data_IF_010804938852
#
_entry.id   IF_010804938852
#
_cell.length_a   1.000
_cell.length_b   1.000
_cell.length_c   1.000
_cell.angle_alpha   90.00
_cell.angle_beta   90.00
_cell.angle_gamma   90.00
#
_symmetry.space_group_name_H-M   'P 1'
#
loop_
_entity.id
_entity.type
_entity.pdbx_description
1 polymer ?
#
# COMPACT_ATOMS: atom_id res chain seq x y z
N UNK A 1 -17.65 14.17 -26.71
CA UNK A 1 -16.52 14.83 -28.39
C UNK A 1 -14.88 15.31 -27.21
N UNK A 2 -14.46 14.58 -27.42
CA UNK A 2 -12.89 15.03 -27.05
C UNK A 2 -11.73 14.25 -28.11
N UNK A 3 -11.70 14.79 -29.18
CA UNK A 3 -9.97 14.50 -30.15
C UNK A 3 -8.99 14.77 -29.63
N UNK A 4 -8.24 13.13 -29.25
CA UNK A 4 -7.01 13.32 -29.05
C UNK A 4 -6.56 11.48 -28.54
N UNK A 5 -7.30 10.81 -29.35
CA UNK A 5 -6.89 9.65 -29.32
C UNK A 5 -6.12 8.36 -30.44
N UNK A 6 -6.00 9.19 -31.76
CA UNK A 6 -6.20 9.13 -33.17
C UNK A 6 -5.21 9.42 -33.72
N UNK A 7 -3.95 9.37 -32.81
CA UNK A 7 -2.61 9.39 -33.69
C UNK A 7 -1.63 8.79 -34.32
N UNK A 8 -1.48 7.55 -33.26
CA UNK A 8 -0.09 6.71 -33.10
C UNK A 8 -0.39 5.49 -33.07
N UNK A 9 -1.29 4.98 -32.89
CA UNK A 9 -1.79 3.60 -33.13
C UNK A 9 -1.74 2.88 -34.46
N UNK A 10 -1.36 4.09 -35.27
CA UNK A 10 -2.13 3.79 -37.30
C UNK A 10 -0.67 3.56 -37.25
N UNK A 11 0.69 3.79 -37.25
CA UNK A 11 1.31 3.49 -37.58
C UNK A 11 2.12 1.89 -38.01
N UNK A 12 1.53 0.87 -37.02
CA UNK A 12 2.13 -0.49 -36.83
C UNK A 12 0.65 -1.19 -37.43
N UNK A 13 -0.60 -0.31 -36.55
CA UNK A 13 -1.68 -1.09 -36.94
C UNK A 13 -2.08 -0.97 -38.92
N UNK A 14 -1.91 -0.15 -39.06
CA UNK A 14 -2.23 -0.21 -40.76
C UNK A 14 -1.19 -1.46 -41.84
N UNK A 15 -0.16 -2.22 -40.95
CA UNK A 15 0.34 -2.95 -41.50
C UNK A 15 0.15 -4.27 -41.05
N UNK A 16 -1.59 -4.81 -40.26
CA UNK A 16 -1.85 -5.70 -40.18
C UNK A 16 -3.21 -6.10 -40.82
N UNK A 17 -3.77 -4.65 -41.40
CA UNK A 17 -4.97 -5.23 -42.31
C UNK A 17 -5.15 -5.30 -43.74
N UNK A 18 -4.22 -5.97 -44.44
CA UNK A 18 -4.50 -6.39 -45.85
C UNK A 18 -4.46 -7.30 -46.61
N UNK A 19 -3.35 -8.73 -45.61
CA UNK A 19 -2.83 -9.77 -45.89
C UNK A 19 -4.00 -11.19 -47.06
N UNK A 20 -4.94 -10.31 -47.41
CA UNK A 20 -5.46 -11.81 -48.26
C UNK A 20 -5.97 -11.23 -49.54
N UNK A 21 -5.00 -11.98 -50.37
CA UNK A 21 -5.03 -12.35 -52.16
C UNK A 21 -4.32 -13.19 -52.47
N UNK A 22 -4.16 -14.22 -52.16
CA UNK A 22 -2.68 -15.33 -52.59
C UNK A 22 -2.69 -15.25 -54.12
N UNK A 23 -1.49 -14.68 -54.60
CA UNK A 23 -0.60 -15.01 -56.41
C UNK A 23 0.15 -16.06 -56.04
N UNK A 24 -0.17 -16.97 -56.55
CA UNK A 24 0.67 -18.44 -56.43
C UNK A 24 1.91 -17.89 -56.98
N UNK A 25 3.05 -17.41 -56.59
CA UNK A 25 3.99 -17.13 -56.56
C UNK A 25 4.83 -18.15 -55.86
N UNK A 26 6.12 -18.61 -56.18
CA UNK A 26 6.26 -19.96 -55.21
C UNK A 26 7.08 -19.13 -53.75
N UNK A 27 6.79 -20.07 -52.39
CA UNK A 27 7.55 -19.53 -51.35
C UNK A 27 9.25 -19.59 -51.22
N UNK A 28 9.63 -19.69 -52.07
CA UNK A 28 11.33 -19.50 -52.68
C UNK A 28 11.54 -18.21 -53.05
N UNK A 29 10.76 -17.14 -53.91
CA UNK A 29 10.63 -16.23 -54.08
C UNK A 29 10.63 -15.07 -53.03
N UNK A 30 9.36 -15.07 -52.65
CA UNK A 30 9.00 -14.29 -51.07
C UNK A 30 10.17 -14.48 -50.23
N UNK A 31 11.03 -15.70 -49.59
CA UNK A 31 11.84 -16.07 -49.18
C UNK A 31 13.43 -15.21 -49.88
N UNK A 32 13.39 -15.49 -51.16
CA UNK A 32 14.99 -14.77 -51.60
C UNK A 32 14.60 -13.01 -51.29
N UNK A 33 13.59 -12.88 -51.67
CA UNK A 33 13.17 -10.98 -51.59
C UNK A 33 13.22 -10.52 -50.07
N UNK A 34 13.22 -11.17 -49.09
CA UNK A 34 12.79 -10.86 -47.67
C UNK A 34 14.40 -11.15 -47.38
N UNK A 35 14.91 -12.35 -48.04
CA UNK A 35 16.83 -12.39 -47.35
C UNK A 35 17.10 -10.77 -47.82
N UNK A 36 16.98 -10.22 -48.79
CA UNK A 36 17.75 -9.00 -49.50
C UNK A 36 17.37 -7.57 -48.59
N UNK A 37 16.15 -7.85 -48.27
CA UNK A 37 15.43 -6.90 -47.71
C UNK A 37 16.25 -6.55 -45.97
N UNK A 38 16.42 -7.79 -45.48
CA UNK A 38 17.24 -7.98 -44.17
C UNK A 38 18.84 -7.80 -44.10
N UNK A 39 19.72 -7.95 -45.44
CA UNK A 39 20.48 -7.45 -45.52
C UNK A 39 20.95 -5.79 -45.39
N UNK A 40 20.15 -5.48 -46.37
CA UNK A 40 19.91 -3.93 -46.03
C UNK A 40 19.83 -3.21 -45.31
N UNK A 41 18.74 -3.78 -44.15
CA UNK A 41 18.70 -3.55 -43.33
C UNK A 41 19.15 -3.41 -42.03
N UNK A 42 20.40 -4.71 -41.83
CA UNK A 42 21.79 -4.58 -41.22
C UNK A 42 22.64 -3.97 -41.99
N UNK A 43 22.69 -3.54 -42.96
CA UNK A 43 23.95 -2.53 -43.60
C UNK A 43 23.60 -1.08 -43.37
N UNK A 44 22.30 -0.64 -42.65
CA UNK A 44 21.38 0.33 -41.96
C UNK A 44 21.77 0.74 -41.11
N UNK A 45 21.75 -0.15 -40.50
CA UNK A 45 22.19 -1.03 -38.73
C UNK A 45 23.46 -0.07 -38.40
N UNK A 46 24.61 -0.90 -39.63
CA UNK A 46 26.00 -0.75 -39.31
C UNK A 46 26.30 0.72 -39.84
N UNK A 47 25.86 1.38 -40.34
CA UNK A 47 26.14 2.62 -40.63
C UNK A 47 25.47 3.31 -39.87
N UNK A 48 24.99 3.21 -38.49
CA UNK A 48 23.78 4.01 -37.79
C UNK A 48 22.71 4.98 -38.85
N UNK A 49 22.54 3.98 -39.36
CA UNK A 49 20.95 4.84 -39.90
C UNK A 49 19.79 3.99 -39.21
N UNK A 50 19.35 3.91 -38.38
CA UNK A 50 18.71 3.07 -37.56
C UNK A 50 17.34 3.27 -38.05
N UNK A 51 16.99 4.36 -38.27
CA UNK A 51 15.41 4.68 -38.45
C UNK A 51 14.84 4.01 -40.04
N UNK A 52 15.69 3.51 -40.76
CA UNK A 52 15.75 2.90 -42.32
C UNK A 52 16.27 2.04 -42.18
N UNK A 53 17.10 1.36 -41.21
CA UNK A 53 17.19 -0.26 -40.69
C UNK A 53 15.97 -0.57 -40.29
N UNK A 54 14.93 -0.32 -39.49
CA UNK A 54 13.91 -0.43 -38.27
C UNK A 54 12.75 -0.47 -39.53
N UNK A 55 12.65 0.57 -40.47
CA UNK A 55 11.32 0.48 -41.65
C UNK A 55 11.52 -0.35 -42.36
N UNK A 56 12.76 -1.04 -42.81
CA UNK A 56 13.51 -2.53 -43.38
C UNK A 56 13.02 -3.81 -42.61
N UNK A 57 13.46 -3.83 -41.46
CA UNK A 57 13.09 -4.91 -40.79
C UNK A 57 11.57 -5.11 -40.71
N UNK A 58 11.08 -4.19 -40.07
CA UNK A 58 9.39 -3.43 -40.88
C UNK A 58 8.73 -4.37 -41.78
N UNK A 59 9.36 -3.87 -42.63
CA UNK A 59 8.98 -4.37 -44.38
C UNK A 59 8.86 -5.81 -44.09
N UNK A 60 10.33 -6.80 -43.94
CA UNK A 60 10.75 -7.93 -43.86
C UNK A 60 9.20 -8.80 -42.64
N UNK A 61 8.86 -7.76 -41.62
CA UNK A 61 8.02 -8.84 -40.41
C UNK A 61 6.97 -8.94 -41.53
N UNK A 62 6.41 -8.06 -42.51
CA UNK A 62 5.36 -8.13 -43.03
C UNK A 62 5.22 -9.36 -44.20
N UNK A 63 6.73 -9.88 -44.37
CA UNK A 63 6.91 -10.60 -45.44
C UNK A 63 6.96 -12.04 -45.01
N UNK A 64 7.39 -12.30 -43.54
CA UNK A 64 7.02 -13.66 -42.72
C UNK A 64 7.63 -13.20 -41.38
N UNK A 65 6.83 -12.92 -40.31
CA UNK A 65 7.16 -13.04 -38.82
C UNK A 65 8.01 -14.34 -38.56
N UNK A 66 9.11 -13.88 -37.56
CA UNK A 66 10.35 -15.13 -37.07
C UNK A 66 10.74 -14.16 -35.63
N UNK A 67 11.10 -15.38 -35.15
CA UNK A 67 11.82 -14.83 -33.78
C UNK A 67 12.75 -13.87 -33.66
N UNK A 68 13.84 -14.80 -34.64
CA UNK A 68 14.92 -14.47 -34.93
C UNK A 68 15.21 -12.76 -35.22
N UNK A 69 13.97 -12.42 -36.38
CA UNK A 69 13.66 -10.98 -36.99
C UNK A 69 13.41 -10.37 -35.41
N UNK A 70 12.44 -11.01 -34.54
CA UNK A 70 11.74 -9.70 -33.52
C UNK A 70 13.46 -9.39 -32.62
N UNK A 71 14.08 -10.47 -32.74
CA UNK A 71 15.58 -10.45 -32.04
C UNK A 71 16.27 -9.18 -32.34
N UNK A 72 16.78 -9.48 -33.60
CA UNK A 72 17.63 -8.42 -34.77
C UNK A 72 16.60 -6.83 -34.10
N UNK A 73 15.44 -6.89 -34.82
CA UNK A 73 14.81 -5.93 -34.10
C UNK A 73 15.43 -4.95 -33.28
N UNK A 74 14.62 -6.47 -32.01
CA UNK A 74 14.93 -5.42 -30.83
C UNK A 74 16.50 -5.08 -30.10
N UNK A 75 17.09 -5.87 -31.01
CA UNK A 75 19.17 -5.23 -30.50
C UNK A 75 19.08 -3.97 -31.54
N UNK A 76 18.35 -3.60 -32.78
CA UNK A 76 18.43 -2.57 -33.64
C UNK A 76 18.16 -1.48 -32.33
N UNK A 77 16.61 -1.44 -31.71
CA UNK A 77 16.04 -0.68 -30.57
C UNK A 77 16.70 0.10 -29.74
N UNK A 78 17.49 -0.81 -29.11
CA UNK A 78 18.21 -0.90 -28.09
C UNK A 78 19.80 -0.43 -28.21
N UNK A 79 20.26 -0.48 -29.46
CA UNK A 79 21.31 0.72 -29.81
C UNK A 79 20.50 1.74 -30.14
N UNK A 80 20.21 1.83 -30.62
CA UNK A 80 18.96 3.14 -31.20
C UNK A 80 18.79 4.38 -29.72
N UNK A 81 18.19 3.16 -29.08
CA UNK A 81 17.81 4.07 -27.59
C UNK A 81 18.24 4.30 -26.46
N UNK A 82 19.54 3.84 -26.66
CA UNK A 82 20.85 4.12 -25.45
C UNK A 82 21.69 5.30 -26.47
N UNK A 83 21.68 5.41 -27.84
CA UNK A 83 22.32 6.48 -27.99
C UNK A 83 21.35 7.55 -28.60
N UNK A 84 19.99 7.75 -28.25
CA UNK A 84 19.33 8.61 -28.63
C UNK A 84 17.76 8.69 -26.90
N UNK A 85 17.85 8.68 -26.27
CA UNK A 85 16.85 8.11 -25.55
C UNK A 85 15.79 8.77 -25.28
N UNK A 86 15.07 9.37 -26.55
CA UNK A 86 14.04 10.14 -26.25
C UNK A 86 12.62 9.23 -25.90
N UNK A 87 11.43 9.57 -25.70
CA UNK A 87 10.21 9.24 -25.16
C UNK A 87 9.45 8.98 -26.55
N UNK A 88 9.79 9.66 -27.54
CA UNK A 88 9.52 8.99 -28.89
C UNK A 88 10.05 7.40 -29.32
N UNK A 89 11.38 7.47 -29.34
CA UNK A 89 12.02 6.47 -29.87
C UNK A 89 11.43 5.48 -28.50
N UNK A 90 11.23 5.84 -27.09
CA UNK A 90 10.98 4.50 -26.30
C UNK A 90 9.51 3.91 -26.53
N UNK A 91 8.42 4.78 -26.51
CA UNK A 91 7.40 4.39 -27.52
C UNK A 91 7.36 3.41 -28.38
N UNK A 92 8.19 3.73 -29.47
CA UNK A 92 8.13 2.88 -31.17
C UNK A 92 9.08 1.68 -30.63
N UNK A 93 9.86 1.90 -29.41
CA UNK A 93 10.39 0.03 -29.15
C UNK A 93 9.04 -0.47 -27.62
N UNK A 94 8.98 0.05 -27.72
CA UNK A 94 7.74 0.14 -26.19
C UNK A 94 6.64 -0.99 -26.94
N UNK A 95 5.91 -0.60 -28.49
CA UNK A 95 5.03 -0.97 -29.18
C UNK A 95 6.01 -2.06 -29.93
N UNK A 96 6.97 -2.09 -30.70
CA UNK A 96 8.00 -3.03 -31.32
C UNK A 96 7.57 -4.68 -30.27
N UNK A 97 8.18 -4.41 -28.55
CA UNK A 97 8.22 -5.47 -27.65
C UNK A 97 6.92 -5.74 -27.38
N UNK A 98 5.61 -4.95 -27.39
CA UNK A 98 4.68 -5.64 -26.87
C UNK A 98 4.04 -6.77 -27.71
N UNK A 99 4.27 -5.90 -29.51
CA UNK A 99 3.94 -7.08 -30.60
C UNK A 99 4.70 -8.00 -30.72
N UNK A 100 6.09 -8.44 -30.03
CA UNK A 100 7.07 -9.17 -30.18
C UNK A 100 6.42 -10.30 -28.79
N UNK A 101 6.20 -9.97 -27.46
CA UNK A 101 5.26 -10.59 -26.83
C UNK A 101 4.04 -11.34 -27.16
N UNK A 102 2.83 -10.63 -27.99
CA UNK A 102 2.31 -11.49 -28.35
C UNK A 102 2.68 -12.43 -29.53
N UNK A 103 3.51 -12.17 -30.23
CA UNK A 103 4.19 -13.37 -31.36
C UNK A 103 4.41 -14.73 -30.47
N UNK A 104 5.51 -14.27 -29.92
CA UNK A 104 5.84 -15.12 -29.13
C UNK A 104 5.67 -15.04 -27.28
N UNK A 105 5.15 -15.67 -26.73
CA UNK A 105 4.73 -14.94 -25.43
C UNK A 105 5.83 -15.85 -24.34
N UNK A 106 5.87 -16.81 -24.98
CA UNK A 106 6.91 -17.61 -24.31
C UNK A 106 8.53 -17.37 -24.51
N UNK A 107 8.98 -16.14 -25.34
CA UNK A 107 10.27 -15.69 -25.21
C UNK A 107 10.69 -14.59 -24.76
N UNK A 108 11.05 -15.42 -23.15
CA UNK A 108 11.15 -14.08 -21.98
C UNK A 108 11.36 -13.10 -21.96
N UNK A 109 13.01 -12.94 -22.76
CA UNK A 109 13.58 -11.89 -23.19
C UNK A 109 12.82 -10.20 -23.86
N UNK A 110 12.15 -10.71 -24.22
CA UNK A 110 11.06 -10.28 -24.54
C UNK A 110 10.79 -8.63 -23.86
N UNK A 111 9.48 -9.80 -22.52
CA UNK A 111 9.12 -9.16 -21.29
C UNK A 111 10.01 -8.82 -20.78
N UNK A 112 11.43 -9.23 -20.05
CA UNK A 112 12.48 -8.48 -19.58
C UNK A 112 12.70 -7.10 -20.15
N UNK A 113 13.00 -7.03 -21.54
CA UNK A 113 13.39 -5.78 -22.24
C UNK A 113 12.03 -4.95 -22.02
N UNK A 114 11.15 -5.31 -22.29
CA UNK A 114 9.94 -4.86 -22.14
C UNK A 114 9.31 -3.86 -20.73
N UNK A 115 9.54 -4.34 -19.43
CA UNK A 115 9.48 -3.98 -18.54
C UNK A 115 10.85 -3.18 -18.28
N UNK A 116 11.90 -3.63 -18.46
CA UNK A 116 13.35 -2.55 -18.15
C UNK A 116 13.09 -1.24 -18.90
N UNK A 117 12.34 -1.44 -20.09
CA UNK A 117 12.21 0.20 -20.66
C UNK A 117 11.33 1.26 -19.80
N UNK A 118 10.65 0.82 -19.02
CA UNK A 118 9.84 1.48 -18.25
C UNK A 118 10.25 1.52 -16.63
N UNK A 119 11.48 0.95 -16.26
CA UNK A 119 12.06 0.61 -14.88
C UNK A 119 12.84 1.73 -15.00
N UNK A 120 13.68 1.55 -16.35
CA UNK A 120 15.02 2.54 -16.78
C UNK A 120 14.78 4.20 -16.52
N UNK A 121 13.54 4.59 -16.54
CA UNK A 121 12.64 5.80 -16.47
C UNK A 121 11.80 6.03 -15.18
N UNK A 122 11.77 5.51 -14.45
CA UNK A 122 11.14 5.07 -13.06
C UNK A 122 9.45 5.12 -13.47
N UNK A 123 8.75 4.84 -14.60
CA UNK A 123 7.85 4.53 -14.99
C UNK A 123 7.15 3.12 -14.33
N UNK A 124 7.03 3.39 -13.32
CA UNK A 124 6.85 1.72 -12.31
C UNK A 124 5.63 1.41 -12.43
N UNK A 125 4.36 2.24 -12.94
CA UNK A 125 2.47 2.00 -13.54
C UNK A 125 2.52 1.65 -14.77
N UNK A 126 3.90 1.78 -15.68
CA UNK A 126 3.71 1.15 -16.83
C UNK A 126 5.15 -0.26 -17.08
N UNK A 127 5.61 -0.25 -16.24
CA UNK A 127 6.46 -1.04 -15.79
C UNK A 127 5.67 -2.44 -15.21
N UNK A 128 4.59 -2.27 -13.89
CA UNK A 128 3.69 -3.03 -13.19
C UNK A 128 2.85 -3.53 -14.24
N UNK A 129 2.27 -3.08 -15.47
CA UNK A 129 1.07 -3.82 -16.24
C UNK A 129 2.04 -4.72 -17.31
N UNK A 130 3.66 -4.21 -17.60
CA UNK A 130 4.31 -5.30 -18.63
C UNK A 130 4.23 -6.75 -17.67
N UNK A 131 4.81 -6.34 -16.44
CA UNK A 131 5.13 -7.71 -16.09
C UNK A 131 4.02 -8.58 -14.90
N UNK A 132 2.92 -8.00 -14.79
CA UNK A 132 1.81 -8.31 -14.54
C UNK A 132 1.24 -9.41 -15.48
N UNK A 133 1.15 -8.46 -16.83
CA UNK A 133 0.70 -9.63 -18.28
C UNK A 133 1.73 -10.60 -18.05
N UNK A 134 2.69 -10.34 -18.16
CA UNK A 134 4.00 -11.34 -18.35
C UNK A 134 3.88 -12.82 -16.96
N UNK A 135 3.48 -12.52 -15.64
CA UNK A 135 3.29 -13.61 -14.83
C UNK A 135 1.64 -14.29 -14.81
N UNK A 136 0.82 -13.16 -15.44
CA UNK A 136 -0.71 -14.28 -15.95
C UNK A 136 -0.43 -14.92 -17.14
N UNK A 137 0.76 -14.54 -17.96
CA UNK A 137 0.72 -15.38 -19.01
C UNK A 137 1.60 -16.30 -18.08
N UNK A 138 2.02 -16.92 -17.33
CA UNK A 138 2.85 -18.24 -16.73
C UNK A 138 4.28 -18.12 -17.01
N UNK A 139 4.51 -16.40 -17.90
CA UNK A 139 6.03 -16.17 -17.84
C UNK A 139 6.82 -15.75 -16.27
N UNK A 140 8.01 -16.46 -16.45
CA UNK A 140 8.98 -16.43 -15.38
C UNK A 140 10.61 -16.50 -15.58
N UNK A 141 11.49 -15.15 -15.22
CA UNK A 141 12.78 -15.54 -14.89
C UNK A 141 13.16 -14.47 -13.33
N UNK A 142 14.65 -15.17 -12.93
CA UNK A 142 14.97 -14.49 -11.89
C UNK A 142 15.36 -12.65 -12.60
N UNK A 143 15.17 -12.36 -13.13
CA UNK A 143 15.06 -11.30 -13.85
C UNK A 143 13.72 -10.44 -13.50
N UNK A 144 12.65 -10.84 -14.66
CA UNK A 144 11.40 -11.06 -14.54
C UNK A 144 10.85 -10.60 -12.59
N UNK A 145 11.12 -11.77 -11.83
CA UNK A 145 11.40 -11.31 -10.57
C UNK A 145 11.63 -10.47 -9.85
N UNK A 146 12.70 -10.04 -10.75
CA UNK A 146 13.80 -8.77 -9.89
C UNK A 146 12.93 -7.52 -9.98
N UNK A 147 12.50 -7.61 -11.51
CA UNK A 147 11.72 -6.55 -11.98
C UNK A 147 10.25 -6.11 -10.98
N UNK A 148 9.78 -7.19 -11.00
CA UNK A 148 8.22 -6.93 -10.59
C UNK A 148 8.58 -6.64 -9.16
N UNK A 149 9.55 -6.82 -8.48
CA UNK A 149 9.63 -6.88 -6.70
C UNK A 149 10.26 -4.98 -6.77
N UNK A 150 10.85 -4.98 -7.75
CA UNK A 150 11.24 -3.25 -7.99
C UNK A 150 10.18 -2.61 -8.10
N UNK A 151 9.43 -2.78 -9.11
CA UNK A 151 8.44 -1.90 -9.53
C UNK A 151 6.89 -2.14 -8.47
N UNK A 152 6.78 -3.46 -7.83
CA UNK A 152 6.22 -3.51 -6.72
C UNK A 152 5.96 -2.72 -5.57
N UNK A 153 7.75 -2.77 -5.17
CA UNK A 153 7.85 -1.63 -3.25
C UNK A 153 8.54 -0.60 -3.97
N UNK A 154 8.00 -0.25 -5.52
CA UNK A 154 8.58 1.43 -5.61
C UNK A 154 7.83 2.49 -4.83
N UNK A 155 8.13 3.65 -4.24
CA UNK A 155 7.30 4.47 -3.70
C UNK A 155 7.83 5.83 -3.84
N UNK A 156 6.96 6.71 -3.88
CA UNK A 156 6.91 8.27 -3.74
C UNK A 156 7.00 8.72 -2.49
N UNK A 157 7.36 9.85 -2.29
CA UNK A 157 7.49 10.29 -1.30
C UNK A 157 6.83 12.03 -1.26
N UNK A 158 6.03 11.89 -0.21
CA UNK A 158 5.40 13.19 -0.59
C UNK A 158 6.07 14.15 1.05
N UNK A 159 6.37 15.63 0.26
CA UNK A 159 7.26 16.46 1.29
C UNK A 159 6.02 17.17 1.81
N UNK A 160 5.53 17.08 2.04
CA UNK A 160 4.20 17.58 3.19
C UNK A 160 4.69 17.36 4.80
N UNK A 161 5.03 18.58 5.34
CA UNK A 161 5.79 18.08 7.02
C UNK A 161 4.37 18.47 7.82
N UNK A 162 4.66 17.43 8.61
CA UNK A 162 3.49 17.41 9.69
C UNK A 162 4.27 16.66 11.58
N UNK A 163 4.25 17.98 12.56
CA UNK A 163 5.24 17.67 13.34
C UNK A 163 4.78 15.68 14.10
N UNK A 164 3.49 15.30 13.83
CA UNK A 164 2.93 14.02 14.42
C UNK A 164 1.93 13.34 13.32
N UNK A 165 1.90 12.50 12.94
CA UNK A 165 0.89 11.63 11.98
C UNK A 165 0.21 10.50 12.66
N UNK A 166 -1.03 10.27 13.32
CA UNK A 166 -1.36 8.89 13.48
C UNK A 166 -2.05 8.23 12.46
N UNK A 167 -1.34 7.33 12.26
CA UNK A 167 -2.42 6.38 10.97
C UNK A 167 -3.27 5.44 11.74
N UNK A 168 -4.41 6.17 11.16
CA UNK A 168 -6.63 5.69 11.36
C UNK A 168 -6.85 5.01 10.30
N UNK A 169 -7.61 4.02 10.95
CA UNK A 169 -8.59 3.48 10.13
C UNK A 169 -9.24 3.98 9.06
N UNK A 170 -9.32 3.67 7.67
CA UNK A 170 -10.61 3.76 6.32
C UNK A 170 -10.36 5.01 5.65
N UNK A 171 -10.49 5.02 4.52
CA UNK A 171 -9.31 4.91 3.40
C UNK A 171 -8.58 5.52 2.79
N UNK A 172 -7.56 6.30 4.07
CA UNK A 172 -6.82 7.35 3.46
C UNK A 172 -6.51 8.64 4.34
N UNK A 173 -7.39 8.60 5.24
CA UNK A 173 -6.95 9.88 6.13
C UNK A 173 -6.06 9.66 7.56
N UNK A 174 -5.30 10.67 7.91
CA UNK A 174 -4.57 10.56 8.17
C UNK A 174 -4.58 12.00 9.49
N UNK A 175 -4.96 11.71 10.55
CA UNK A 175 -5.11 12.84 11.70
C UNK A 175 -3.34 13.01 11.65
N UNK A 176 -3.54 14.71 11.81
CA UNK A 176 -2.64 15.67 11.85
C UNK A 176 -2.39 16.50 12.65
N UNK A 177 -1.01 16.92 13.38
CA UNK A 177 -0.94 18.05 14.15
C UNK A 177 0.42 18.85 13.84
N UNK A 178 -0.15 20.47 13.51
CA UNK A 178 0.64 21.53 13.54
C UNK A 178 0.62 22.25 14.51
N UNK A 179 1.71 22.30 15.32
CA UNK A 179 1.68 22.85 16.36
C UNK A 179 1.25 22.42 17.53
N UNK A 180 0.06 22.78 18.43
CA UNK A 180 -1.03 22.16 19.16
C UNK A 180 -2.01 22.25 18.34
N UNK A 181 -2.44 22.61 16.98
CA UNK A 181 -3.48 22.14 16.46
C UNK A 181 -3.87 21.11 15.71
N UNK A 182 -4.81 20.01 15.66
CA UNK A 182 -5.06 18.83 15.27
C UNK A 182 -6.04 19.07 14.01
N UNK A 183 -5.81 18.38 12.89
CA UNK A 183 -7.24 18.40 11.87
C UNK A 183 -6.29 17.00 11.21
N UNK A 184 -7.29 16.92 9.60
CA UNK A 184 -7.27 15.46 9.28
C UNK A 184 -6.62 15.63 7.36
N UNK A 185 -5.93 14.65 6.99
CA UNK A 185 -5.26 14.92 5.45
C UNK A 185 -5.30 13.69 4.70
N UNK A 186 -5.47 13.69 3.41
CA UNK A 186 -5.59 12.35 2.55
C UNK A 186 -3.97 11.90 2.41
N UNK A 187 -3.82 10.50 2.46
CA UNK A 187 -2.09 10.39 1.21
C UNK A 187 -1.65 11.26 0.60
N UNK A 188 -2.36 11.89 -0.76
CA UNK A 188 -2.04 13.01 -1.36
C UNK A 188 -1.94 14.06 -0.64
N UNK A 189 -2.38 14.19 0.72
CA UNK A 189 -2.04 15.65 1.02
C UNK A 189 -3.19 16.75 1.09
N UNK A 190 -3.97 16.00 0.60
CA UNK A 190 -5.95 17.06 0.62
C UNK A 190 -6.20 17.44 1.98
N UNK A 191 -6.49 18.58 2.55
CA UNK A 191 -7.14 18.35 3.83
C UNK A 191 -8.25 18.49 3.72
N UNK A 192 -8.32 17.02 4.70
CA UNK A 192 -10.31 16.83 5.12
C UNK A 192 -10.24 17.61 6.12
N UNK A 193 -9.81 17.96 7.55
CA UNK A 193 -10.21 18.70 8.37
C UNK A 193 -8.94 19.71 8.59
N UNK A 194 -9.37 21.08 8.40
CA UNK A 194 -8.22 21.74 8.78
C UNK A 194 -7.59 21.83 10.15
N UNK A 195 -5.87 22.28 10.50
CA UNK A 195 -5.64 22.01 11.59
C UNK A 195 -5.87 23.07 12.48
N UNK A 196 -7.31 23.16 13.14
CA UNK A 196 -7.86 24.37 13.74
C UNK A 196 -8.62 24.02 15.20
N UNK A 197 -8.06 22.64 15.63
CA UNK A 197 -8.72 22.07 16.62
C UNK A 197 -7.83 21.69 17.56
N UNK A 198 -8.32 22.15 19.05
CA UNK A 198 -7.75 21.98 20.32
C UNK A 198 -7.34 20.03 20.44
N UNK A 199 -8.19 19.29 19.99
CA UNK A 199 -7.89 17.63 20.19
C UNK A 199 -8.97 17.48 18.68
N UNK A 200 -8.38 16.13 18.38
CA UNK A 200 -9.07 15.37 17.31
C UNK A 200 -8.89 14.10 18.02
N UNK A 201 -10.14 13.66 17.89
CA UNK A 201 -10.25 11.73 17.73
C UNK A 201 -9.63 11.20 16.56
N UNK A 202 -9.78 9.98 16.47
CA UNK A 202 -9.28 8.93 15.25
C UNK A 202 -10.10 9.54 14.21
N UNK A 203 -10.25 8.93 13.32
CA UNK A 203 -11.18 9.11 11.91
C UNK A 203 -12.01 7.80 12.40
N UNK A 204 -13.18 8.38 12.18
CA UNK A 204 -14.33 6.57 11.81
C UNK A 204 -14.29 6.16 10.94
N UNK A 205 -14.79 4.86 10.69
CA UNK A 205 -14.77 4.49 9.48
C UNK A 205 -16.11 5.12 8.51
N UNK A 206 -16.41 5.69 9.14
CA UNK A 206 -17.44 6.82 8.49
C UNK A 206 -17.24 7.84 8.05
N UNK A 207 -16.00 7.69 8.05
CA UNK A 207 -15.39 9.69 8.23
C UNK A 207 -15.35 10.14 9.19
N UNK A 208 -15.91 10.19 9.84
CA UNK A 208 -16.25 11.32 11.23
C UNK A 208 -15.74 11.02 12.36
N UNK A 209 -15.09 12.28 13.05
CA UNK A 209 -14.80 13.13 13.87
C UNK A 209 -14.81 13.67 15.37
N UNK A 210 -14.03 12.98 16.39
CA UNK A 210 -14.58 14.15 17.76
C UNK A 210 -13.36 15.12 17.45
N UNK A 211 -13.89 16.14 17.59
CA UNK A 211 -13.37 17.53 18.10
C UNK A 211 -13.42 18.35 18.80
N UNK A 212 -12.44 18.86 19.87
CA UNK A 212 -12.62 20.08 20.49
C UNK A 212 -12.52 21.34 20.00
N UNK A 213 -13.06 22.08 19.13
CA UNK A 213 -13.00 23.48 19.61
C UNK A 213 -12.07 24.23 20.36
N UNK A 214 -11.81 25.88 19.80
CA UNK A 214 -11.48 26.97 20.47
C UNK A 214 -12.21 27.41 21.87
N UNK A 215 -13.31 27.21 21.78
CA UNK A 215 -14.35 27.72 23.25
C UNK A 215 -14.06 26.68 23.28
N UNK A 216 -13.89 25.39 23.74
CA UNK A 216 -14.23 24.58 24.90
C UNK A 216 -15.31 23.61 24.23
N UNK A 217 -15.82 23.54 23.17
CA UNK A 217 -17.09 22.74 22.99
C UNK A 217 -16.70 21.61 22.21
N UNK A 218 -17.20 20.16 22.26
CA UNK A 218 -16.85 19.38 22.11
C UNK A 218 -18.04 18.61 20.77
N UNK A 219 -17.66 18.62 19.80
CA UNK A 219 -18.31 17.93 18.76
C UNK A 219 -17.95 16.48 18.03
N UNK A 220 -19.21 16.20 17.19
CA UNK A 220 -18.76 14.86 16.17
C UNK A 220 -19.12 15.80 15.05
N UNK A 221 -17.65 15.61 14.12
CA UNK A 221 -18.09 16.12 12.84
C UNK A 221 -17.91 15.24 11.51
N UNK A 222 -19.01 15.15 10.42
CA UNK A 222 -19.47 13.80 9.60
C UNK A 222 -18.20 14.05 8.55
N UNK A 223 -18.00 13.10 7.62
CA UNK A 223 -17.12 13.23 6.74
C UNK A 223 -17.21 13.58 5.54
N UNK A 224 -18.27 15.09 5.67
CA UNK A 224 -18.53 15.89 4.82
C UNK A 224 -18.15 17.66 5.47
N UNK A 225 -17.76 17.53 6.91
CA UNK A 225 -17.07 18.37 7.41
C UNK A 225 -18.27 19.15 8.01
N UNK A 226 -19.17 18.45 8.14
CA UNK A 226 -20.51 18.83 8.82
C UNK A 226 -20.85 18.63 10.25
N UNK A 227 -20.91 18.98 11.14
CA UNK A 227 -20.78 19.02 12.55
C UNK A 227 -22.40 18.51 12.86
N UNK A 228 -22.35 17.01 13.14
CA UNK A 228 -23.46 15.97 13.23
C UNK A 228 -24.12 16.05 14.85
N UNK A 229 -23.40 15.72 15.58
CA UNK A 229 -23.47 15.94 16.69
C UNK A 229 -22.73 17.06 17.90
N UNK A 230 -23.24 17.26 19.42
CA UNK A 230 -22.55 18.68 19.79
C UNK A 230 -22.54 17.58 21.85
N UNK A 231 -21.71 17.62 22.17
CA UNK A 231 -21.04 17.00 23.39
C UNK A 231 -20.78 18.18 24.14
N UNK A 232 -21.93 18.77 25.23
CA UNK A 232 -21.28 20.00 26.10
C UNK A 232 -20.36 19.85 26.95
N UNK A 233 -19.15 20.93 26.88
CA UNK A 233 -17.60 21.02 27.27
C UNK A 233 -16.64 19.77 26.23
N UNK A 234 -15.33 20.48 27.12
CA UNK A 234 -13.95 20.03 26.25
C UNK A 234 -13.96 18.81 26.50
N UNK A 235 -13.78 17.78 25.18
CA UNK A 235 -12.79 16.44 25.29
C UNK A 235 -11.39 16.59 25.69
N UNK A 236 -11.21 15.72 26.26
CA UNK A 236 -9.36 15.61 26.42
C UNK A 236 -9.03 14.52 25.50
N UNK A 237 -9.60 13.68 25.49
CA UNK A 237 -9.65 12.63 24.67
C UNK A 237 -11.26 11.91 24.27
N UNK A 238 -10.88 11.55 22.37
CA UNK A 238 -12.17 11.03 22.33
C UNK A 238 -11.65 9.63 21.20
N UNK A 239 -12.82 8.20 21.23
CA UNK A 239 -12.26 7.10 20.34
C UNK A 239 -12.97 7.68 19.11
N UNK A 240 -13.25 6.40 18.20
CA UNK A 240 -13.79 6.35 16.90
C UNK A 240 -15.43 6.54 17.28
N UNK A 241 -16.39 6.93 16.54
CA UNK A 241 -17.92 7.04 16.37
C UNK A 241 -17.93 5.66 15.86
N UNK A 242 -18.96 5.03 16.37
CA UNK A 242 -19.27 3.93 15.65
C UNK A 242 -20.65 3.14 16.60
N UNK A 243 -21.32 2.60 15.65
CA UNK A 243 -22.84 2.05 16.61
C UNK A 243 -23.65 3.13 16.97
N UNK A 244 -23.47 4.00 16.54
CA UNK A 244 -24.07 5.28 17.30
C UNK A 244 -23.85 5.80 18.56
N UNK A 245 -22.51 5.50 19.08
CA UNK A 245 -21.99 5.70 20.11
C UNK A 245 -20.56 6.31 19.96
N UNK A 246 -20.20 6.98 20.64
CA UNK A 246 -18.91 7.27 20.92
C UNK A 246 -18.20 7.79 22.12
N UNK A 247 -16.99 6.99 22.87
CA UNK A 247 -16.61 7.09 23.52
C UNK A 247 -15.53 8.42 23.84
N UNK A 248 -15.84 8.94 25.12
CA UNK A 248 -15.41 10.61 25.13
C UNK A 248 -14.66 10.63 26.87
N UNK A 249 -13.70 11.22 27.24
CA UNK A 249 -13.52 11.51 28.29
C UNK A 249 -13.02 13.04 28.53
N UNK A 250 -14.25 13.77 28.93
CA UNK A 250 -14.52 15.41 29.16
C UNK A 250 -13.40 15.55 30.28
N UNK A 251 -12.56 16.84 29.72
CA UNK A 251 -11.76 17.09 30.58
C UNK A 251 -12.63 17.48 32.28
N UNK A 252 -11.84 17.35 32.80
CA UNK A 252 -12.52 17.73 34.93
C UNK A 252 -12.91 15.89 35.19
N UNK A 253 -13.16 15.35 34.18
CA UNK A 253 -13.92 14.11 34.81
C UNK A 253 -12.46 12.67 34.54
N UNK A 254 -12.07 12.15 35.61
CA UNK A 254 -11.17 11.00 35.91
C UNK A 254 -11.64 10.33 34.97
N UNK A 255 -12.65 9.49 34.24
CA UNK A 255 -13.49 8.94 33.45
C UNK A 255 -13.97 9.24 32.26
N UNK A 256 -13.86 7.78 31.58
CA UNK A 256 -14.57 7.63 30.11
C UNK A 256 -15.91 7.21 30.31
N UNK A 257 -16.79 7.79 29.33
CA UNK A 257 -18.27 7.84 29.35
C UNK A 257 -18.46 7.50 27.60
N UNK A 258 -19.41 6.97 27.26
CA UNK A 258 -20.43 6.75 25.95
C UNK A 258 -21.34 7.45 26.00
N UNK A 259 -21.14 8.32 24.48
CA UNK A 259 -22.03 9.75 24.03
C UNK A 259 -22.82 8.84 22.66
N UNK A 260 -24.09 9.29 23.04
CA UNK A 260 -25.32 8.77 21.59
C UNK A 260 -25.46 10.32 20.38
N UNK A 261 -25.71 10.12 19.78
CA UNK A 261 -25.89 10.89 18.64
C UNK A 261 -26.31 12.60 19.34
N UNK A 262 -27.42 12.24 19.70
CA UNK A 262 -28.02 13.27 20.73
C UNK A 262 -27.52 14.17 22.10
N UNK A 263 -26.31 13.47 21.90
CA UNK A 263 -24.95 14.20 22.97
C UNK A 263 -25.58 13.57 24.48
N UNK A 264 -26.20 12.47 24.44
CA UNK A 264 -26.76 11.84 25.79
C UNK A 264 -25.51 10.71 26.55
N UNK A 265 -24.83 10.75 27.48
CA UNK A 265 -23.98 10.18 28.15
C UNK A 265 -24.88 8.77 28.36
N UNK A 266 -24.29 7.64 27.95
CA UNK A 266 -25.62 6.55 28.22
C UNK A 266 -24.75 5.35 29.12
N UNK A 267 -23.33 5.82 28.99
CA UNK A 267 -22.78 4.74 30.02
C UNK A 267 -21.60 5.52 30.40
N UNK A 268 -20.76 4.91 31.77
CA UNK A 268 -19.78 5.78 31.83
C UNK A 268 -19.00 4.95 33.46
N UNK A 269 -17.98 5.52 33.80
CA UNK A 269 -16.59 5.41 35.11
C UNK A 269 -16.04 4.15 34.80
N UNK A 270 -15.72 4.27 33.13
CA UNK A 270 -14.36 3.85 32.74
C UNK A 270 -13.61 4.50 33.13
N UNK A 271 -12.27 3.64 33.72
CA UNK A 271 -11.00 4.21 33.28
C UNK A 271 -10.16 4.43 31.82
N UNK A 272 -10.41 4.00 31.11
CA UNK A 272 -10.51 3.62 29.80
C UNK A 272 -11.45 2.70 28.89
N UNK A 273 -11.44 3.39 27.52
CA UNK A 273 -12.65 3.02 26.78
C UNK A 273 -12.56 2.88 25.59
N UNK A 274 -12.58 1.77 25.15
CA UNK A 274 -12.83 1.61 23.31
C UNK A 274 -13.41 1.75 22.51
N UNK A 275 -13.17 2.16 21.17
CA UNK A 275 -14.48 2.31 20.61
C UNK A 275 -15.55 0.80 19.96
N UNK A 276 -17.18 1.09 20.07
CA UNK A 276 -17.52 0.14 19.89
C UNK A 276 -17.53 -0.58 18.35
N UNK A 277 -17.40 -1.78 17.87
CA UNK A 277 -17.66 -2.34 17.08
C UNK A 277 -18.29 -3.57 17.08
N UNK A 278 -19.57 -3.53 16.34
CA UNK A 278 -20.16 -5.12 15.90
C UNK A 278 -21.22 -4.89 17.53
N UNK A 279 -21.61 -4.01 17.81
CA UNK A 279 -22.19 -4.31 19.29
C UNK A 279 -21.24 -4.75 20.43
N UNK A 280 -20.01 -4.12 20.39
CA UNK A 280 -19.12 -5.05 21.59
C UNK A 280 -17.90 -3.94 21.92
N UNK A 281 -17.59 -3.40 22.96
CA UNK A 281 -16.43 -2.47 23.26
C UNK A 281 -15.63 -2.58 24.29
N UNK A 282 -14.77 -3.01 24.08
CA UNK A 282 -13.22 -3.15 25.91
C UNK A 282 -13.37 -1.99 26.73
N UNK A 283 -13.19 -2.07 27.78
CA UNK A 283 -13.18 -1.52 29.01
C UNK A 283 -12.74 -1.14 30.16
N UNK A 284 -11.88 -0.36 30.54
CA UNK A 284 -10.79 -0.69 31.50
C UNK A 284 -11.69 -0.04 33.13
N UNK A 285 -11.75 -1.01 33.82
CA UNK A 285 -11.99 -0.63 35.50
C UNK A 285 -10.85 -0.41 36.62
N UNK A 286 -11.45 -0.37 37.62
CA UNK A 286 -10.60 -0.84 38.58
C UNK A 286 -9.81 -2.21 39.02
N UNK A 287 -10.83 -3.17 38.55
CA UNK A 287 -10.54 -4.77 38.24
C UNK A 287 -9.65 -5.08 36.78
N UNK A 288 -9.79 -4.35 36.03
CA UNK A 288 -8.75 -4.71 34.81
C UNK A 288 -9.87 -4.24 33.30
N UNK A 289 -9.49 -4.62 32.52
CA UNK A 289 -10.57 -4.90 30.72
C UNK A 289 -11.01 -5.98 31.00
N UNK A 290 -12.41 -5.69 29.91
CA UNK A 290 -13.52 -6.67 29.71
C UNK A 290 -14.10 -5.84 28.56
N UNK A 291 -14.83 -6.79 28.41
CA UNK A 291 -15.49 -6.74 26.95
C UNK A 291 -16.84 -6.60 27.72
N UNK A 292 -17.97 -5.38 26.92
CA UNK A 292 -19.19 -5.20 27.28
C UNK A 292 -20.09 -4.90 25.96
N UNK A 293 -21.41 -5.10 25.99
CA UNK A 293 -22.54 -4.53 24.59
C UNK A 293 -22.63 -3.56 25.20
N UNK A 294 -23.63 -2.48 23.78
CA UNK A 294 -24.11 -1.10 24.07
C UNK A 294 -24.82 -0.77 25.51
N UNK A 295 -25.55 -1.82 26.22
CA UNK A 295 -26.10 -1.74 27.43
C UNK A 295 -25.25 -2.05 28.91
N UNK A 296 -24.19 -2.18 28.79
CA UNK A 296 -23.05 -2.13 29.59
C UNK A 296 -22.88 -3.49 30.38
N UNK A 297 -23.89 -4.82 29.83
CA UNK A 297 -23.52 -5.84 30.58
C UNK A 297 -22.31 -6.48 29.60
N UNK A 298 -21.77 -7.12 30.52
CA UNK A 298 -20.14 -7.96 30.53
C UNK A 298 -20.57 -8.89 29.52
N UNK A 299 -19.54 -8.90 28.35
CA UNK A 299 -19.92 -10.10 27.40
C UNK A 299 -19.07 -11.49 27.45
N UNK A 300 -18.49 -11.61 28.47
CA UNK A 300 -17.55 -12.60 29.42
C UNK A 300 -17.25 -12.41 30.66
N UNK A 301 -16.87 -13.27 31.63
CA UNK A 301 -16.37 -13.56 33.37
C UNK A 301 -15.00 -12.97 32.67
N UNK A 302 -14.53 -12.75 31.18
CA UNK A 302 -13.26 -12.61 31.66
C UNK A 302 -12.80 -11.35 31.75
N UNK A 303 -11.41 -11.04 32.58
CA UNK A 303 -10.25 -10.07 32.83
C UNK A 303 -8.80 -10.08 32.58
N UNK A 304 -8.63 -9.01 31.84
CA UNK A 304 -7.40 -9.06 31.72
C UNK A 304 -6.73 -7.72 32.30
N UNK A 305 -5.01 -8.19 32.23
CA UNK A 305 -4.65 -7.14 33.06
C UNK A 305 -4.77 -5.69 31.92
N UNK A 306 -4.28 -5.97 30.68
CA UNK A 306 -4.41 -4.83 29.46
C UNK A 306 -5.12 -5.76 28.14
N UNK A 307 -5.82 -4.80 27.54
CA UNK A 307 -5.89 -5.20 25.63
C UNK A 307 -5.46 -4.12 24.89
N UNK A 308 -4.57 -4.71 24.30
CA UNK A 308 -4.23 -3.92 22.99
C UNK A 308 -5.09 -3.23 22.01
N UNK A 309 -5.76 -2.25 22.45
CA UNK A 309 -6.37 -1.33 21.42
C UNK A 309 -5.70 -1.08 20.05
N UNK A 310 -6.05 -0.76 19.02
CA UNK A 310 -6.05 -0.60 17.43
C UNK A 310 -6.15 1.06 17.93
N UNK A 311 -5.38 1.87 16.64
CA UNK A 311 -5.56 3.23 16.82
C UNK A 311 -6.86 3.75 16.91
N UNK A 312 -7.99 3.27 16.09
CA UNK A 312 -9.35 3.42 16.34
C UNK A 312 -10.23 3.21 17.84
N UNK A 313 -9.13 2.56 18.82
CA UNK A 313 -9.98 1.92 20.16
C UNK A 313 -10.64 0.96 19.83
N UNK A 314 -10.25 0.08 18.60
CA UNK A 314 -10.76 -1.47 18.65
C UNK A 314 -10.22 -2.54 19.55
N UNK A 315 -10.70 -3.05 19.90
CA UNK A 315 -9.97 -4.45 20.80
C UNK A 315 -9.79 -5.77 20.10
N UNK A 316 -10.86 -6.19 18.61
CA UNK A 316 -10.46 -7.09 18.14
C UNK A 316 -10.18 -6.73 16.60
N UNK A 317 -9.42 -7.20 15.51
CA UNK A 317 -9.17 -7.10 14.11
C UNK A 317 -9.64 -8.86 13.45
N UNK A 318 -10.34 -8.78 12.85
CA UNK A 318 -11.06 -10.07 12.13
C UNK A 318 -10.82 -11.52 13.32
N UNK A 319 -11.74 -11.17 14.51
CA UNK A 319 -11.62 -12.27 15.67
C UNK A 319 -10.14 -13.02 16.88
N UNK A 320 -9.41 -11.60 16.16
CA UNK A 320 -7.96 -11.37 17.10
C UNK A 320 -8.34 -10.49 17.82
N UNK A 321 -7.72 -11.15 19.64
CA UNK A 321 -7.85 -10.19 20.35
C UNK A 321 -6.56 -10.37 21.41
N UNK A 322 -5.74 -9.19 21.35
CA UNK A 322 -4.63 -8.96 22.10
C UNK A 322 -4.77 -9.07 23.14
N UNK A 323 -4.23 -9.87 24.42
CA UNK A 323 -4.55 -9.29 25.86
C UNK A 323 -3.28 -9.97 26.66
N UNK A 324 -3.14 -9.19 27.85
CA UNK A 324 -2.33 -9.52 28.68
C UNK A 324 -2.93 -10.34 30.46
N UNK A 325 -2.67 -11.13 30.89
CA UNK A 325 -2.55 -12.12 31.96
C UNK A 325 -1.13 -12.92 32.32
N UNK A 326 -1.60 -12.83 33.47
CA UNK A 326 -0.80 -12.90 34.26
C UNK A 326 0.90 -12.50 33.90
N UNK A 327 1.17 -11.47 33.71
CA UNK A 327 2.02 -10.30 33.29
C UNK A 327 2.95 -10.91 31.85
N UNK A 328 2.08 -12.13 31.20
CA UNK A 328 2.74 -12.13 29.54
C UNK A 328 1.48 -11.48 28.59
N UNK A 329 1.59 -11.29 27.65
CA UNK A 329 0.76 -10.91 26.03
C UNK A 329 0.62 -12.14 25.75
N UNK A 330 -0.73 -12.35 25.31
CA UNK A 330 -1.23 -13.70 24.77
C UNK A 330 -2.27 -13.19 23.48
N UNK A 331 -2.71 -14.37 23.02
CA UNK A 331 -3.58 -14.16 21.47
C UNK A 331 -5.32 -14.77 22.24
N UNK A 332 -6.04 -14.52 21.78
CA UNK A 332 -7.51 -15.33 21.87
C UNK A 332 -8.24 -14.46 20.57
N UNK A 333 -9.23 -15.88 20.26
CA UNK A 333 -10.15 -15.42 19.64
C UNK A 333 -11.62 -14.95 20.09
N UNK A 334 -12.31 -14.52 19.53
CA UNK A 334 -13.77 -13.99 19.13
C UNK A 334 -14.52 -14.49 20.13
N UNK A 335 -14.23 -15.96 20.25
CA UNK A 335 -15.05 -16.59 21.83
C UNK A 335 -14.19 -16.49 23.27
N UNK A 336 -13.01 -15.48 22.79
CA UNK A 336 -12.04 -15.52 24.59
C UNK A 336 -11.49 -16.33 24.59
N UNK A 337 -10.95 -17.34 23.80
CA UNK A 337 -10.29 -18.57 24.02
C UNK A 337 -8.84 -18.18 23.93
N UNK A 338 -7.94 -18.69 24.46
CA UNK A 338 -6.59 -18.05 24.19
C UNK A 338 -5.96 -19.37 22.92
N UNK A 339 -5.36 -18.57 22.19
CA UNK A 339 -4.87 -19.34 21.06
C UNK A 339 -3.20 -19.97 21.62
N UNK A 340 -3.82 -21.35 22.01
CA UNK A 340 -2.57 -22.66 22.12
C UNK A 340 -2.01 -21.91 23.53
N UNK A 341 -0.64 -22.39 23.26
CA UNK A 341 0.34 -21.98 24.35
C UNK A 341 1.22 -20.55 24.34
N UNK A 342 0.92 -19.68 23.14
CA UNK A 342 1.34 -18.66 23.12
C UNK A 342 1.59 -17.42 24.07
N UNK A 343 2.67 -16.83 24.22
CA UNK A 343 2.56 -15.58 24.91
C UNK A 343 3.96 -14.95 24.56
N UNK A 344 4.05 -14.02 25.14
CA UNK A 344 5.21 -12.85 24.67
C UNK A 344 5.07 -11.59 25.68
N UNK A 345 6.66 -11.00 25.76
CA UNK A 345 6.84 -10.09 26.49
C UNK A 345 5.90 -8.59 26.15
N UNK A 346 5.85 -8.25 24.87
CA UNK A 346 5.11 -7.72 23.87
C UNK A 346 4.53 -7.82 22.83
N UNK A 347 3.81 -7.71 22.47
CA UNK A 347 2.95 -7.40 20.99
C UNK A 347 2.44 -6.48 20.81
N UNK A 348 2.42 -5.99 19.28
CA UNK A 348 1.72 -4.78 18.72
C UNK A 348 0.24 -5.32 18.02
N UNK A 349 -0.20 -4.36 17.73
CA UNK A 349 -1.71 -4.36 17.40
C UNK A 349 -2.15 -5.28 16.25
N UNK A 350 -2.95 -6.16 15.91
CA UNK A 350 -3.16 -6.53 14.72
C UNK A 350 -3.67 -5.67 14.21
N UNK A 351 -3.60 -6.03 12.36
CA UNK A 351 -4.12 -5.03 11.22
C UNK A 351 -4.12 -6.39 10.14
N UNK A 352 -3.33 -6.60 9.21
CA UNK A 352 -3.48 -7.44 8.51
C UNK A 352 -2.34 -8.37 8.93
N UNK A 353 -2.62 -10.10 8.86
CA UNK A 353 -1.51 -10.87 8.32
C UNK A 353 -0.49 -10.74 9.75
N UNK A 354 0.49 -10.97 9.46
CA UNK A 354 1.36 -11.77 10.85
C UNK A 354 1.54 -10.69 11.70
N UNK A 355 1.68 -10.89 13.01
CA UNK A 355 1.66 -10.10 14.75
C UNK A 355 2.76 -9.67 14.63
N UNK A 356 3.46 -8.42 15.24
CA UNK A 356 4.46 -8.38 15.52
C UNK A 356 4.53 -8.62 17.33
N UNK A 357 5.43 -9.49 17.87
CA UNK A 357 6.15 -9.80 19.16
C UNK A 357 7.17 -9.94 18.95
N UNK A 358 7.45 -9.40 20.78
CA UNK A 358 8.71 -9.68 21.46
C UNK A 358 9.19 -10.70 22.33
N UNK A 359 10.65 -11.01 22.29
CA UNK A 359 10.43 -12.66 23.33
C UNK A 359 12.54 -12.33 23.39
N UNK A 360 12.92 -11.94 24.30
CA UNK A 360 14.11 -12.17 24.90
C UNK A 360 14.84 -10.30 24.24
N UNK A 361 13.52 -9.40 24.55
CA UNK A 361 14.48 -8.35 24.00
C UNK A 361 14.91 -7.71 22.42
N UNK A 362 14.18 -8.94 21.52
CA UNK A 362 14.07 -8.79 20.42
C UNK A 362 13.03 -9.14 19.61
N UNK A 363 12.59 -8.42 18.35
CA UNK A 363 11.25 -8.54 17.86
C UNK A 363 11.23 -9.57 16.62
N UNK A 364 10.40 -10.29 16.63
CA UNK A 364 9.92 -11.46 15.65
C UNK A 364 8.01 -11.32 15.34
N UNK A 365 7.35 -12.34 14.17
CA UNK A 365 5.87 -12.12 14.03
C UNK A 365 5.75 -13.58 14.14
N UNK A 366 4.21 -13.77 14.72
CA UNK A 366 3.62 -14.55 14.79
C UNK A 366 2.30 -14.34 13.96
N UNK A 367 1.40 -15.68 13.42
CA UNK A 367 0.18 -15.81 12.56
C UNK A 367 -1.11 -15.64 14.23
N UNK A 368 -2.18 -15.78 13.95
CA UNK A 368 -3.21 -15.33 14.42
C UNK A 368 -3.56 -16.72 15.41
N UNK A 369 -3.28 -17.60 15.19
CA UNK A 369 -2.79 -19.02 15.75
C UNK A 369 -1.65 -19.18 17.00
N UNK A 370 -0.88 -17.97 16.94
CA UNK A 370 0.03 -17.55 17.82
C UNK A 370 1.32 -18.60 17.49
N UNK A 371 1.54 -19.19 15.97
CA UNK A 371 2.66 -20.06 15.38
C UNK A 371 4.18 -18.39 15.07
N UNK A 372 4.99 -18.83 15.09
CA UNK A 372 6.27 -18.08 15.13
C UNK A 372 6.31 -18.11 13.52
N UNK A 373 6.11 -17.58 12.97
CA UNK A 373 5.99 -17.52 10.79
C UNK A 373 8.03 -16.25 10.52
N UNK A 374 8.12 -15.69 11.68
CA UNK A 374 9.56 -15.46 11.29
C UNK A 374 10.21 -14.82 12.97
N UNK A 375 11.19 -15.87 13.03
CA UNK A 375 11.73 -16.09 14.37
C UNK A 375 12.16 -14.60 14.68
N UNK A 376 12.40 -13.89 15.90
CA UNK A 376 12.86 -12.46 16.79
C UNK A 376 14.07 -12.07 16.33
N UNK A 377 14.57 -11.22 15.72
CA UNK A 377 15.43 -10.74 14.95
C UNK A 377 15.80 -9.37 15.20
N UNK A 378 14.88 -8.46 14.95
CA UNK A 378 14.96 -7.18 15.05
C UNK A 378 14.67 -6.39 16.28
N UNK A 379 15.84 -4.92 15.95
CA UNK A 379 15.90 -3.86 17.26
C UNK A 379 14.04 -3.65 18.29
N UNK A 380 13.42 -3.11 16.91
CA UNK A 380 11.70 -2.74 17.22
C UNK A 380 11.39 -3.29 15.96
N UNK A 381 9.99 -3.47 15.80
CA UNK A 381 9.11 -4.34 14.64
C UNK A 381 7.44 -3.45 14.78
N UNK A 382 6.75 -3.17 13.88
CA UNK A 382 5.49 -2.58 13.58
C UNK A 382 4.92 -4.01 13.36
N UNK A 383 3.50 -5.00 13.21
CA UNK A 383 2.57 -5.54 12.72
C UNK A 383 2.70 -5.41 10.88
N UNK A 384 2.62 -6.47 10.71
CA UNK A 384 1.48 -6.67 9.40
C UNK A 384 0.83 -5.80 9.04
N UNK A 385 0.83 -5.11 7.43
CA UNK A 385 -0.49 -4.17 7.12
C UNK A 385 0.10 -3.33 6.05
N UNK A 386 -0.78 -3.83 4.90
CA UNK A 386 -0.66 -4.23 3.60
C UNK A 386 0.50 -5.20 2.60
N UNK A 387 0.49 -6.49 3.23
CA UNK A 387 1.32 -7.41 3.00
C UNK A 387 2.92 -6.89 3.33
N UNK A 388 3.50 -5.72 4.10
CA UNK A 388 4.38 -5.50 4.65
C UNK A 388 4.60 -5.24 6.06
N UNK A 389 5.81 -5.12 6.44
CA UNK A 389 6.09 -4.79 8.10
C UNK A 389 7.12 -4.04 8.46
N UNK A 390 7.15 -2.74 8.62
CA UNK A 390 7.94 -1.60 9.23
C UNK A 390 9.38 -2.38 9.98
N UNK A 391 10.42 -2.53 10.23
CA UNK A 391 11.00 -3.16 11.60
C UNK A 391 12.78 -2.36 11.09
N UNK A 392 12.96 -2.57 12.85
CA UNK A 392 14.11 -1.44 12.21
C UNK A 392 15.24 -2.49 13.14
N UNK A 393 16.61 -2.10 12.46
CA UNK A 393 17.91 -2.81 12.50
C UNK A 393 19.12 -1.64 12.71
N UNK A 394 20.24 -1.47 13.53
CA UNK A 394 21.15 -0.96 14.05
C UNK A 394 20.29 1.29 13.80
N UNK A 395 19.17 1.50 14.76
CA UNK A 395 18.65 2.48 14.80
C UNK A 395 17.78 2.92 13.52
N UNK A 396 17.59 2.02 12.35
CA UNK A 396 17.07 2.63 11.39
C UNK A 396 16.01 1.59 11.13
N UNK A 397 14.96 2.58 10.48
CA UNK A 397 13.15 1.18 10.27
C UNK A 397 13.47 1.54 8.46
N UNK A 398 13.62 0.21 7.99
CA UNK A 398 12.99 -0.33 6.85
C UNK A 398 12.00 -1.83 7.14
N UNK A 399 11.12 -2.23 5.88
CA UNK A 399 10.21 -2.64 5.45
C UNK A 399 10.89 -4.32 4.90
N UNK A 400 10.09 -5.02 5.47
CA UNK A 400 10.18 -6.24 4.97
C UNK A 400 9.05 -6.94 4.66
N UNK A 401 8.83 -7.76 3.85
CA UNK A 401 7.52 -8.84 2.87
C UNK A 401 7.24 -10.04 3.88
N UNK A 402 6.19 -10.72 4.14
CA UNK A 402 6.10 -12.04 4.78
C UNK A 402 7.09 -13.15 5.01
N UNK A 403 7.62 -13.17 3.60
CA UNK A 403 9.02 -14.27 3.78
C UNK A 403 9.82 -13.56 4.79
N UNK A 404 9.93 -12.23 5.48
CA UNK A 404 11.17 -11.63 6.08
C UNK A 404 12.35 -10.84 5.27
N UNK A 405 12.11 -11.30 3.83
CA UNK A 405 12.86 -9.93 3.34
C UNK A 405 13.01 -8.42 2.98
N UNK A 406 14.02 -7.68 2.75
CA UNK A 406 13.89 -6.45 2.68
C UNK A 406 13.42 -6.26 1.17
N UNK A 407 12.37 -4.93 2.00
CA UNK A 407 11.75 -4.43 0.31
C UNK A 407 12.00 -3.03 -0.13
N UNK A 408 11.75 -2.44 1.41
CA UNK A 408 12.71 -1.07 1.38
C UNK A 408 13.85 -1.26 2.47
N UNK A 409 14.87 -0.19 2.08
CA UNK A 409 16.22 -0.64 2.53
C UNK A 409 15.66 0.61 4.23
N UNK A 410 16.82 0.01 4.98
CA UNK A 410 16.97 0.77 6.66
C UNK A 410 17.35 2.28 5.96
N UNK A 411 16.33 3.47 6.07
CA UNK A 411 16.93 4.71 5.50
C UNK A 411 15.83 5.59 6.20
N UNK A 412 14.94 5.24 7.60
CA UNK A 412 13.97 5.78 7.83
C UNK A 412 14.62 6.05 9.94
N UNK A 413 14.78 7.07 10.66
CA UNK A 413 14.29 6.63 11.43
C UNK A 413 13.41 6.75 12.42
N UNK A 414 12.61 6.87 11.72
CA UNK A 414 10.77 5.92 12.21
C UNK A 414 10.30 5.76 11.12
N UNK A 415 9.08 4.58 11.24
CA UNK A 415 7.73 4.50 10.21
C UNK A 415 6.79 3.75 10.98
N UNK A 416 5.66 4.21 10.43
CA UNK A 416 4.58 3.52 10.63
C UNK A 416 3.89 2.30 9.94
N UNK A 417 2.91 1.94 10.27
CA UNK A 417 2.47 1.17 8.95
C UNK A 417 1.82 1.37 7.87
N UNK A 418 1.44 0.25 7.01
CA UNK A 418 1.30 0.99 5.55
C UNK A 418 -0.36 0.47 5.38
N UNK A 419 -1.02 1.93 4.76
CA UNK A 419 -2.17 1.73 4.83
C UNK A 419 -2.54 0.82 4.42
N UNK A 420 -3.54 -0.30 4.34
CA UNK A 420 -4.10 -1.05 3.08
C UNK A 420 -5.06 -1.04 2.03
N UNK A 421 -5.90 0.41 2.24
CA UNK A 421 -6.59 1.28 1.65
C UNK A 421 -5.57 2.26 0.61
N UNK A 422 -5.03 2.69 0.85
CA UNK A 422 -4.05 3.75 -0.05
C UNK A 422 -2.77 3.70 -0.23
N UNK A 423 -1.79 2.03 0.33
CA UNK A 423 -0.68 2.50 0.06
C UNK A 423 0.06 3.20 0.55
N UNK A 424 -0.13 3.93 1.58
CA UNK A 424 0.64 4.56 2.37
C UNK A 424 1.05 4.64 3.86
N UNK A 425 2.44 5.41 3.94
CA UNK A 425 3.12 5.13 5.17
C UNK A 425 3.70 6.27 5.94
N UNK A 426 3.34 6.74 7.44
CA UNK A 426 4.22 8.02 8.04
C UNK A 426 5.92 7.56 7.93
N UNK A 427 6.67 8.34 7.91
CA UNK A 427 8.32 7.67 7.97
C UNK A 427 8.53 9.32 8.24
N UNK A 428 9.32 9.26 9.49
CA UNK A 428 10.80 10.61 9.64
C UNK A 428 11.63 9.77 8.75
N UNK A 429 12.57 11.11 7.84
CA UNK A 429 13.87 10.74 7.62
C UNK A 429 14.77 10.98 8.53
N UNK A 430 14.82 12.19 9.52
CA UNK A 430 16.10 12.36 10.34
C UNK A 430 15.23 12.67 11.60
N UNK A 431 15.83 12.24 12.68
CA UNK A 431 15.58 12.37 14.46
C UNK A 431 15.42 13.52 15.07
N UNK A 432 14.17 13.07 15.31
CA UNK A 432 12.88 14.39 15.85
C UNK A 432 12.63 15.44 14.41
N UNK A 433 12.34 15.31 13.61
CA UNK A 433 12.34 15.33 12.28
C UNK A 433 10.64 15.61 12.12
N UNK A 434 10.16 16.33 11.08
CA UNK A 434 8.96 16.35 11.07
C UNK A 434 8.45 14.84 9.77
N UNK A 435 7.46 14.40 10.54
CA UNK A 435 6.81 13.06 9.59
C UNK A 435 6.41 13.87 8.02
N UNK A 436 6.68 12.38 7.29
CA UNK A 436 6.18 12.75 5.47
C UNK A 436 5.33 11.27 5.13
N UNK A 437 4.77 11.49 4.32
CA UNK A 437 4.05 10.36 4.22
C UNK A 437 4.67 9.55 2.53
N UNK A 438 5.26 8.34 2.83
CA UNK A 438 5.49 7.57 1.57
C UNK A 438 4.55 6.62 0.96
N UNK A 439 4.27 6.57 -0.44
CA UNK A 439 2.88 6.07 -1.37
C UNK A 439 3.29 4.94 -1.72
N UNK A 440 3.00 3.95 -1.92
CA UNK A 440 3.39 2.95 -2.96
C UNK A 440 2.94 3.54 -4.64
N UNK A 441 4.07 3.38 -5.80
CA UNK A 441 3.23 4.06 -6.91
C UNK A 441 2.75 2.71 -7.63
N UNK A 442 2.23 1.90 -7.82
CA UNK A 442 1.63 0.91 -8.17
C UNK A 442 0.34 0.72 -7.09
N UNK A 443 -0.21 0.25 -7.72
CA UNK A 443 -2.19 -0.29 -6.90
C UNK A 443 -1.50 -1.62 -6.57
N UNK A 444 -1.85 -2.10 -5.26
CA UNK A 444 -1.95 -3.65 -4.76
C UNK A 444 -2.79 -4.43 -5.11
#
# INVERSE_FOLDING_TARGET
>A
MNQNQMGVAVFLALLIAAGWLAVPGGRASQAADQAGTLETARQYRDQELYERSIQSYGQALLEGASLELYQELAGVYETYYAENPTSAVRRDFAAMLSSACEAYPDEVSFWERYAALYLDTESYAEAWNVLRDAREAGISSETLEAQYRQAYYAYRLNYQPYVEILPQGWPGGYIVRDGELWGAVTASGDTLLSPVYRMAGPLSEDGSIAVADADGDTWLIDGGGIPAAHYPGTAEQAGSHADGLIPIKMQGKDVWGYYTDDGQEVLSGYLEAGSFQDGLAAVCTGEGWSIIDEDGVYASDEVWEEIRLDAAGRYDQDGVILAKSGGAWHIYDDEFEQAGDFSCEEIDVHIDGPIAFCRGGLWGFADEDGNEVIAPAYEQARSFSGGVAAVCRDGLWGFIDESGQTVIDFLFTDAGYFSASDGSCPVQLEEGGAYRLIQWEVAR
#
